data_IF_269884876148
#
_entry.id   IF_269884876148
#
_cell.length_a   1.000
_cell.length_b   1.000
_cell.length_c   1.000
_cell.angle_alpha   90.00
_cell.angle_beta   90.00
_cell.angle_gamma   90.00
#
_symmetry.space_group_name_H-M   'P 1'
#
loop_
_entity.id
_entity.type
_entity.pdbx_description
1 polymer ?
#
# COMPACT_ATOMS: atom_id res chain seq x y z
N UNK A 1 -3.53 -12.56 -6.75
CA UNK A 1 -2.89 -12.09 -6.02
C UNK A 1 -2.78 -10.70 -6.32
N UNK A 2 -2.74 -9.46 -5.38
CA UNK A 2 -2.58 -8.12 -5.81
C UNK A 2 -1.79 -6.89 -4.79
N UNK A 3 -1.16 -6.41 -5.24
CA UNK A 3 -0.69 -4.81 -4.23
C UNK A 3 -1.98 -3.74 -3.80
N UNK A 4 -2.50 -3.87 -2.95
CA UNK A 4 -2.88 -2.57 -2.64
C UNK A 4 -2.65 -1.51 -1.89
N UNK A 5 -3.20 -0.58 -1.95
CA UNK A 5 -2.16 0.66 -0.76
C UNK A 5 -3.15 0.86 0.26
N UNK A 6 -2.70 0.38 1.47
CA UNK A 6 -3.33 0.45 2.77
C UNK A 6 -2.81 1.11 3.68
N UNK A 7 -3.57 2.05 4.61
CA UNK A 7 -3.29 2.71 6.08
C UNK A 7 -2.81 1.50 7.25
N UNK A 8 -1.20 1.41 7.56
CA UNK A 8 -0.87 0.62 8.19
C UNK A 8 -0.90 1.57 9.64
N UNK A 9 -1.19 0.77 10.58
CA UNK A 9 -0.77 1.40 12.05
C UNK A 9 0.74 0.31 12.64
N UNK A 10 1.50 1.35 13.14
CA UNK A 10 2.56 0.91 13.05
C UNK A 10 2.66 0.72 14.88
N UNK A 11 3.79 0.09 15.42
CA UNK A 11 3.73 -0.53 16.76
C UNK A 11 4.70 0.34 17.65
N UNK A 12 4.93 1.95 17.01
CA UNK A 12 5.19 3.02 17.60
C UNK A 12 4.25 3.91 17.62
N UNK A 13 3.26 3.54 17.18
CA UNK A 13 1.62 4.66 17.03
C UNK A 13 1.86 5.49 15.75
N UNK A 14 2.52 5.09 15.20
CA UNK A 14 2.60 5.85 13.86
C UNK A 14 1.55 5.11 12.46
N UNK A 15 1.39 5.99 11.39
CA UNK A 15 0.47 5.79 10.65
C UNK A 15 1.01 6.05 9.56
N UNK A 16 1.30 4.97 8.14
CA UNK A 16 1.61 5.23 7.09
C UNK A 16 0.88 4.57 5.90
N UNK A 17 0.58 4.77 4.92
CA UNK A 17 0.26 4.09 3.78
C UNK A 17 1.65 3.50 3.17
N UNK A 18 1.34 2.46 2.77
CA UNK A 18 2.42 1.21 2.37
C UNK A 18 1.65 0.48 1.26
N UNK A 19 1.99 -0.12 0.12
CA UNK A 19 1.96 -1.06 -0.90
C UNK A 19 1.88 -2.46 0.33
N UNK A 20 0.50 -3.01 0.02
CA UNK A 20 0.35 -4.66 0.69
C UNK A 20 0.08 -5.03 -0.10
N UNK A 21 0.69 -6.41 -0.41
CA UNK A 21 0.43 -7.80 -1.30
C UNK A 21 -0.74 -8.67 -0.31
N UNK A 22 -1.60 -8.69 -1.37
CA UNK A 22 -3.04 -9.23 -0.62
C UNK A 22 -3.22 -11.02 -1.38
N UNK A 23 -3.41 -11.92 -0.66
CA UNK A 23 -3.71 -12.90 -1.32
C UNK A 23 -5.16 -12.87 -1.74
N UNK A 24 -5.43 -14.05 -2.50
CA UNK A 24 -7.08 -14.07 -3.53
C UNK A 24 -8.01 -13.89 -2.57
N UNK A 25 -8.26 -13.79 -1.49
CA UNK A 25 -9.12 -13.29 -0.58
C UNK A 25 -8.97 -12.17 0.61
N UNK A 26 -7.96 -11.64 -0.22
CA UNK A 26 -8.22 -10.16 0.05
C UNK A 26 -7.49 -10.16 1.43
N UNK A 27 -6.49 -11.01 1.93
CA UNK A 27 -5.88 -11.15 3.47
C UNK A 27 -4.70 -10.40 2.80
N UNK A 28 -3.71 -9.46 3.73
CA UNK A 28 -2.82 -8.67 4.05
C UNK A 28 -1.71 -10.24 3.90
N UNK A 29 -1.04 -10.23 3.18
CA UNK A 29 0.41 -11.14 3.42
C UNK A 29 1.74 -10.84 3.53
N UNK A 30 1.93 -9.47 3.12
CA UNK A 30 3.04 -8.74 3.05
C UNK A 30 3.28 -7.28 2.76
N UNK A 31 4.17 -6.53 3.16
CA UNK A 31 4.38 -5.04 2.80
C UNK A 31 5.40 -4.77 2.58
N UNK A 32 5.36 -3.14 2.07
CA UNK A 32 6.64 -2.46 1.48
C UNK A 32 7.46 -1.74 2.89
N UNK A 33 8.45 -1.86 2.88
CA UNK A 33 9.20 -1.31 4.57
C UNK A 33 9.09 -0.19 4.05
N UNK A 34 9.25 0.85 3.10
CA UNK A 34 9.14 2.39 2.72
C UNK A 34 8.37 2.50 2.71
N UNK A 35 6.91 3.46 3.55
CA UNK A 35 5.60 4.27 3.02
C UNK A 35 5.57 4.46 1.39
N UNK A 36 4.61 4.80 0.77
CA UNK A 36 4.54 4.34 -0.32
C UNK A 36 4.60 6.04 -1.25
N UNK A 37 5.83 5.80 -2.49
CA UNK A 37 5.80 6.72 -3.16
C UNK A 37 5.57 6.69 -4.56
N UNK A 38 4.50 7.51 -5.21
CA UNK A 38 3.78 7.39 -6.55
C UNK A 38 4.94 7.86 -7.75
N UNK A 39 5.03 7.39 -8.35
CA UNK A 39 6.05 7.95 -9.85
C UNK A 39 5.79 6.70 -11.02
N UNK A 40 6.06 7.81 -11.82
CA UNK A 40 5.21 7.43 -12.99
C UNK A 40 6.39 7.56 -14.49
N UNK A 41 6.84 6.82 -15.00
CA UNK A 41 7.88 7.30 -16.24
C UNK A 41 7.29 8.17 -17.09
N UNK A 42 7.98 8.79 -17.90
CA UNK A 42 7.72 10.32 -18.65
C UNK A 42 7.00 9.56 -19.73
N UNK A 43 6.80 8.92 -20.53
CA UNK A 43 6.18 8.35 -21.31
C UNK A 43 5.01 7.95 -21.19
N UNK A 44 4.80 7.07 -19.74
CA UNK A 44 3.24 6.92 -18.99
C UNK A 44 2.43 7.80 -18.38
N UNK A 45 3.00 9.24 -18.44
CA UNK A 45 2.05 10.85 -18.77
C UNK A 45 1.56 10.52 -17.07
N UNK A 46 0.95 11.89 -17.13
CA UNK A 46 0.38 12.25 -15.79
C UNK A 46 -0.54 11.59 -15.23
N UNK A 47 -1.59 11.03 -15.90
CA UNK A 47 -2.88 10.29 -15.75
C UNK A 47 -2.30 9.12 -14.99
N UNK A 48 -1.60 8.38 -15.44
CA UNK A 48 -1.63 7.02 -14.67
C UNK A 48 -1.21 7.21 -13.23
N UNK A 49 -0.66 8.99 -12.67
CA UNK A 49 -0.34 9.29 -11.65
C UNK A 49 -1.45 9.64 -10.87
N UNK A 50 -2.02 9.93 -11.49
CA UNK A 50 -3.54 10.40 -10.96
C UNK A 50 -4.23 9.02 -10.79
N UNK A 51 -4.02 8.09 -11.47
CA UNK A 51 -5.39 7.02 -11.51
C UNK A 51 -4.23 6.31 -9.99
N UNK A 52 -3.33 6.23 -9.98
CA UNK A 52 -2.59 5.30 -8.58
C UNK A 52 -3.07 6.39 -7.42
N UNK A 53 -3.14 7.66 -7.35
CA UNK A 53 -3.78 8.20 -5.75
C UNK A 53 -4.98 8.27 -5.82
N UNK A 54 -5.76 8.14 -7.12
CA UNK A 54 -7.22 7.72 -6.53
C UNK A 54 -7.50 6.48 -6.24
N UNK A 55 -6.87 5.60 -6.56
CA UNK A 55 -6.85 4.19 -6.15
C UNK A 55 -6.41 4.14 -5.09
N UNK A 56 -5.18 4.95 -3.94
CA UNK A 56 -5.02 4.93 -3.20
C UNK A 56 -6.44 5.00 -2.41
N UNK A 57 -6.33 6.74 -2.48
CA UNK A 57 -7.89 7.06 -2.13
C UNK A 57 -8.77 6.32 -1.85
N UNK A 58 -9.73 5.16 -2.53
CA UNK A 58 -10.30 4.66 -2.68
C UNK A 58 -10.23 3.42 -1.52
N UNK A 59 -9.12 2.79 -1.80
CA UNK A 59 -8.88 2.08 -0.44
C UNK A 59 -8.20 2.33 0.73
N UNK A 60 -7.73 3.29 1.12
CA UNK A 60 -7.91 4.13 2.18
C UNK A 60 -9.34 4.55 2.91
N UNK A 61 -9.87 4.63 2.20
CA UNK A 61 -11.75 5.21 2.76
C UNK A 61 -12.46 3.92 2.92
N UNK A 62 -11.99 2.98 2.17
CA UNK A 62 -12.91 1.27 2.18
C UNK A 62 -12.41 0.65 3.02
N UNK A 63 -11.47 0.28 2.89
CA UNK A 63 -10.46 -1.07 3.76
C UNK A 63 -10.19 -0.89 5.12
N UNK A 64 -10.27 -1.54 6.06
CA UNK A 64 -9.70 -1.19 7.57
C UNK A 64 -8.41 -1.24 7.70
N UNK A 65 -7.72 -0.44 8.02
CA UNK A 65 -6.50 -0.36 8.86
C UNK A 65 -6.07 -1.42 9.86
N UNK A 66 -4.98 -2.49 9.30
CA UNK A 66 -4.39 -3.44 10.19
C UNK A 66 -3.43 -3.05 10.86
N UNK A 67 -3.03 -3.60 11.82
CA UNK A 67 -1.43 -3.50 12.56
C UNK A 67 -0.61 -4.29 11.63
N UNK A 68 0.27 -3.47 11.58
CA UNK A 68 1.31 -3.98 10.58
C UNK A 68 2.51 -5.10 11.33
N UNK A 69 2.26 -5.23 12.57
CA UNK A 69 2.35 -6.76 13.12
C UNK A 69 2.18 -7.73 12.75
N UNK A 70 0.92 -7.71 12.18
CA UNK A 70 -0.23 -8.69 12.06
C UNK A 70 -0.02 -9.11 10.25
N UNK A 71 0.37 -8.76 10.13
CA UNK A 71 1.28 -9.16 8.58
C UNK A 71 2.29 -9.66 8.04
N UNK A 72 2.65 -10.97 7.37
CA UNK A 72 3.91 -11.66 7.48
C UNK A 72 5.33 -11.36 7.10
N UNK A 73 5.49 -9.60 7.48
CA UNK A 73 6.73 -9.46 7.30
C UNK A 73 7.14 -7.95 6.26
N UNK A 74 8.03 -7.35 6.51
CA UNK A 74 8.52 -6.12 5.09
C UNK A 74 9.31 -6.48 4.49
N UNK A 75 8.92 -6.27 3.07
CA UNK A 75 9.77 -6.48 1.60
C UNK A 75 10.71 -4.98 1.35
N UNK A 76 11.83 -4.92 0.87
CA UNK A 76 12.72 -4.24 0.68
C UNK A 76 12.28 -3.35 -1.27
N UNK A 77 11.58 -2.37 -1.41
CA UNK A 77 11.49 -1.85 -2.79
C UNK A 77 12.49 -2.23 -3.74
N UNK A 78 12.61 -2.87 -4.45
CA UNK A 78 13.82 -3.09 -5.33
C UNK A 78 13.81 -2.03 -6.56
#
# INVERSE_FOLDING_TARGET
MTWNYRILQHPDGTFALQEVYCDESGRPDRYTEQPVSFAVDADEGTDCLVAALELALCNAKQRPVPEASSIGGNESQG
#
